data_IF_437512038813
#
_entry.id   IF_437512038813
#
_cell.length_a   1.000
_cell.length_b   1.000
_cell.length_c   1.000
_cell.angle_alpha   90.00
_cell.angle_beta   90.00
_cell.angle_gamma   90.00
#
_symmetry.space_group_name_H-M   'P 1'
#
loop_
_entity.id
_entity.type
_entity.pdbx_description
1 polymer ?
#
# COMPACT_ATOMS: atom_id res chain seq x y z
N UNK A 1 -6.68 -62.01 27.18
CA UNK A 1 -6.40 -60.72 26.14
C UNK A 1 -7.40 -59.41 27.19
N UNK A 2 -6.65 -58.79 27.19
CA UNK A 2 -7.09 -57.80 28.39
C UNK A 2 -7.59 -56.02 27.35
N UNK A 3 -8.79 -56.74 26.93
CA UNK A 3 -10.03 -55.93 26.51
C UNK A 3 -10.66 -54.74 27.51
N UNK A 4 -10.17 -54.14 28.43
CA UNK A 4 -10.53 -53.55 29.41
C UNK A 4 -9.40 -52.46 28.93
N UNK A 5 -8.09 -52.72 28.88
CA UNK A 5 -7.02 -51.49 28.70
C UNK A 5 -6.98 -51.30 26.94
N UNK A 6 -7.40 -51.72 26.12
CA UNK A 6 -7.78 -51.40 24.51
C UNK A 6 -8.94 -50.55 24.80
N UNK A 7 -10.00 -51.04 25.19
CA UNK A 7 -11.12 -49.64 25.39
C UNK A 7 -10.90 -48.50 25.95
N UNK A 8 -9.85 -48.73 27.09
CA UNK A 8 -9.54 -47.32 27.82
C UNK A 8 -8.45 -46.37 27.12
N UNK A 9 -7.54 -47.30 25.98
CA UNK A 9 -6.57 -46.79 25.27
C UNK A 9 -7.45 -45.99 23.92
N UNK A 10 -8.75 -46.67 23.02
CA UNK A 10 -9.39 -46.03 22.36
C UNK A 10 -10.13 -44.79 22.87
N UNK A 11 -10.86 -44.84 24.30
CA UNK A 11 -11.31 -43.90 24.79
C UNK A 11 -10.39 -42.60 24.69
N UNK A 12 -9.25 -42.95 25.38
CA UNK A 12 -8.34 -41.70 25.17
C UNK A 12 -7.92 -40.90 24.12
N UNK A 13 -8.08 -41.65 22.91
CA UNK A 13 -8.02 -40.81 21.94
C UNK A 13 -9.03 -40.37 21.17
N UNK A 14 -10.27 -41.20 21.69
CA UNK A 14 -11.43 -40.71 21.29
C UNK A 14 -11.40 -38.77 22.04
N UNK A 15 -10.72 -38.86 23.25
CA UNK A 15 -10.96 -37.50 24.22
C UNK A 15 -9.89 -36.49 23.40
N UNK A 16 -9.08 -37.21 23.08
CA UNK A 16 -7.78 -36.26 22.17
C UNK A 16 -8.16 -35.82 21.09
N UNK A 17 -8.56 -36.86 20.23
CA UNK A 17 -9.54 -36.23 19.03
C UNK A 17 -10.38 -34.83 19.06
N UNK A 18 -10.75 -35.42 20.06
CA UNK A 18 -12.11 -34.03 20.50
C UNK A 18 -11.64 -32.69 21.05
N UNK A 19 -10.71 -32.96 21.62
CA UNK A 19 -9.96 -31.53 21.67
C UNK A 19 -9.58 -30.93 20.92
N UNK A 20 -8.58 -31.95 20.01
CA UNK A 20 -8.05 -31.03 18.90
C UNK A 20 -8.76 -30.67 17.59
N UNK A 21 -9.87 -31.49 17.53
CA UNK A 21 -11.08 -30.78 16.48
C UNK A 21 -11.68 -29.01 16.96
N UNK A 22 -11.70 -29.20 17.89
CA UNK A 22 -12.10 -27.98 19.00
C UNK A 22 -10.91 -26.73 18.43
N UNK A 23 -9.76 -27.15 19.09
CA UNK A 23 -8.49 -26.20 18.76
C UNK A 23 -8.54 -25.79 16.97
N UNK A 24 -8.56 -26.97 16.35
CA UNK A 24 -8.61 -26.64 14.75
C UNK A 24 -9.50 -25.76 14.41
N UNK A 25 -10.75 -25.60 14.91
CA UNK A 25 -12.13 -25.11 14.27
C UNK A 25 -11.79 -23.56 14.89
N UNK A 26 -11.05 -23.48 16.20
CA UNK A 26 -11.05 -22.00 16.56
C UNK A 26 -9.89 -21.61 15.96
N UNK A 27 -8.68 -22.37 16.03
CA UNK A 27 -7.70 -21.90 14.63
C UNK A 27 -8.13 -21.32 13.42
N UNK A 28 -9.18 -21.90 12.71
CA UNK A 28 -9.41 -21.75 11.56
C UNK A 28 -10.10 -20.17 11.34
N UNK A 29 -10.89 -20.27 12.72
CA UNK A 29 -11.36 -18.96 12.68
C UNK A 29 -10.82 -17.86 12.84
N UNK A 30 -9.73 -17.58 13.59
CA UNK A 30 -8.92 -16.38 13.80
C UNK A 30 -8.02 -16.27 12.50
N UNK A 31 -7.85 -17.54 11.92
CA UNK A 31 -7.04 -17.60 10.21
C UNK A 31 -7.47 -16.68 9.57
N UNK A 32 -9.03 -17.30 9.60
CA UNK A 32 -10.37 -16.26 8.87
C UNK A 32 -10.27 -14.87 9.18
N UNK A 33 -10.36 -14.53 10.46
CA UNK A 33 -10.29 -13.17 10.70
C UNK A 33 -9.36 -12.19 10.48
N UNK A 34 -7.95 -12.62 10.35
CA UNK A 34 -6.71 -12.10 9.93
C UNK A 34 -6.62 -12.19 8.48
N UNK A 35 -7.17 -13.05 7.93
CA UNK A 35 -7.53 -13.19 6.05
C UNK A 35 -8.11 -11.92 6.04
N UNK A 36 -9.42 -11.68 6.44
CA UNK A 36 -9.87 -10.46 6.05
C UNK A 36 -9.49 -9.23 5.96
N UNK A 37 -8.64 -8.88 7.93
CA UNK A 37 -7.91 -8.11 8.02
C UNK A 37 -6.98 -7.21 6.99
N UNK A 38 -6.15 -8.41 6.21
CA UNK A 38 -5.36 -8.61 5.39
C UNK A 38 -6.31 -7.96 4.12
N UNK A 39 -6.89 -8.62 3.48
CA UNK A 39 -7.67 -8.54 2.30
C UNK A 39 -8.15 -6.74 2.29
N UNK A 40 -8.35 -6.59 3.52
CA UNK A 40 -8.74 -4.91 3.37
C UNK A 40 -7.78 -4.31 3.66
N UNK A 41 -6.14 -4.42 4.07
CA UNK A 41 -5.26 -3.50 3.93
C UNK A 41 -4.77 -3.59 2.39
N UNK A 42 -4.98 -4.85 1.75
CA UNK A 42 -4.19 -4.99 0.23
C UNK A 42 -4.89 -3.91 -0.46
N UNK A 43 -7.00 -4.20 0.09
CA UNK A 43 -7.63 -2.59 -0.58
C UNK A 43 -7.56 -1.29 -0.99
N UNK A 44 -6.76 -1.27 0.45
CA UNK A 44 -6.52 0.36 1.20
C UNK A 44 -5.09 0.62 0.21
N UNK A 45 -3.99 -0.16 0.42
CA UNK A 45 -2.81 0.14 -0.26
C UNK A 45 -2.99 0.39 -1.90
N UNK A 46 -3.70 -0.54 -2.37
CA UNK A 46 -4.17 -0.72 -3.58
C UNK A 46 -5.02 0.94 -4.27
N UNK A 47 -5.58 1.41 -3.37
CA UNK A 47 -6.32 3.01 -3.70
C UNK A 47 -5.56 3.56 -3.13
N UNK A 48 -4.37 3.78 -2.17
CA UNK A 48 -3.49 4.77 -1.67
C UNK A 48 -2.31 4.87 -2.96
N UNK A 49 -1.61 4.15 -3.21
CA UNK A 49 -0.87 3.88 -4.85
C UNK A 49 -1.99 4.58 -6.13
N UNK A 50 -2.61 4.14 -6.71
CA UNK A 50 -3.61 4.82 -7.52
C UNK A 50 -3.27 6.42 -6.98
N UNK A 51 -3.89 6.68 -6.10
CA UNK A 51 -4.21 8.23 -5.91
C UNK A 51 -2.95 8.68 -5.78
N UNK A 52 -1.39 8.35 -5.28
CA UNK A 52 -0.27 8.81 -5.75
C UNK A 52 0.27 8.83 -6.23
N UNK A 53 0.02 7.82 -7.47
CA UNK A 53 0.43 7.91 -9.06
C UNK A 53 -0.37 9.00 -10.00
N UNK A 54 -1.87 9.36 -9.87
CA UNK A 54 -2.58 10.00 -10.05
C UNK A 54 -1.55 11.95 -9.83
N UNK A 55 -1.58 11.83 -8.21
CA UNK A 55 -0.68 12.67 -7.61
C UNK A 55 0.43 12.92 -8.51
N UNK A 56 1.20 12.18 -8.96
CA UNK A 56 2.84 12.11 -9.44
C UNK A 56 2.52 12.07 -10.70
N UNK A 57 1.94 11.96 -11.85
CA UNK A 57 1.40 12.20 -12.64
C UNK A 57 0.61 14.07 -12.98
N UNK A 58 -0.24 14.22 -12.14
CA UNK A 58 -0.25 15.82 -12.20
C UNK A 58 0.81 16.68 -11.94
N UNK A 59 1.77 16.87 -10.89
CA UNK A 59 2.56 17.22 -10.99
C UNK A 59 3.68 16.83 -11.89
N UNK A 60 3.75 15.99 -12.58
CA UNK A 60 4.72 15.39 -13.56
C UNK A 60 4.31 16.46 -15.19
N UNK A 61 2.81 16.72 -15.00
CA UNK A 61 2.21 18.01 -16.21
C UNK A 61 2.48 19.45 -15.50
N UNK A 62 2.59 19.60 -14.44
CA UNK A 62 2.49 20.91 -14.14
C UNK A 62 4.33 21.09 -14.08
N UNK A 63 5.46 20.58 -14.24
CA UNK A 63 6.64 20.64 -14.10
C UNK A 63 6.64 20.42 -15.83
N UNK A 64 6.19 20.25 -16.61
CA UNK A 64 6.60 20.07 -17.91
C UNK A 64 5.92 21.19 -18.66
N UNK A 65 5.45 22.10 -18.22
CA UNK A 65 5.06 23.63 -18.57
C UNK A 65 6.01 24.83 -18.14
N UNK A 66 6.97 24.13 -17.18
CA UNK A 66 8.10 24.66 -16.85
C UNK A 66 8.98 25.43 -17.71
N UNK A 67 9.29 24.92 -18.66
CA UNK A 67 10.30 25.33 -20.26
C UNK A 67 9.34 26.69 -21.23
N UNK A 68 8.12 26.43 -21.38
CA UNK A 68 7.23 26.82 -22.32
C UNK A 68 7.04 28.56 -21.54
N UNK A 69 6.71 28.12 -19.94
CA UNK A 69 6.82 29.72 -19.09
C UNK A 69 7.69 30.45 -18.84
N UNK A 70 9.25 29.36 -18.83
CA UNK A 70 10.62 29.88 -19.01
C UNK A 70 10.63 31.07 -20.13
N UNK A 71 10.02 30.49 -21.13
CA UNK A 71 10.17 30.97 -22.53
C UNK A 71 9.56 32.64 -22.89
N UNK A 72 7.90 32.34 -22.14
CA UNK A 72 7.38 33.56 -22.18
C UNK A 72 7.53 34.43 -21.35
N UNK A 73 8.36 34.45 -20.34
CA UNK A 73 9.22 35.72 -19.30
C UNK A 73 10.48 36.09 -20.13
N UNK A 74 11.34 35.17 -20.86
CA UNK A 74 12.26 35.88 -21.44
C UNK A 74 11.72 36.37 -22.51
N UNK A 75 10.56 36.27 -22.94
CA UNK A 75 10.10 37.11 -24.43
C UNK A 75 9.15 38.41 -23.44
N UNK A 76 8.71 38.49 -22.46
CA UNK A 76 8.65 39.55 -22.00
C UNK A 76 9.61 40.00 -21.89
N UNK A 77 10.44 39.73 -21.15
CA UNK A 77 11.91 40.66 -20.88
C UNK A 77 12.24 41.43 -21.89
N UNK A 78 12.28 40.76 -23.37
CA UNK A 78 13.12 40.87 -24.55
C UNK A 78 12.28 42.46 -24.79
N UNK A 79 10.85 42.44 -24.92
CA UNK A 79 9.95 43.15 -25.13
C UNK A 79 9.84 44.75 -24.26
N UNK A 80 9.92 44.32 -23.34
CA UNK A 80 10.15 45.50 -22.20
C UNK A 80 11.16 46.16 -22.29
N UNK A 81 12.83 45.21 -22.25
CA UNK A 81 13.84 46.10 -22.83
C UNK A 81 13.92 46.43 -23.97
N UNK A 82 13.12 46.48 -25.23
CA UNK A 82 12.83 47.02 -26.61
C UNK A 82 12.11 48.35 -26.15
N UNK A 83 10.75 48.03 -25.52
CA UNK A 83 9.69 49.81 -25.02
C UNK A 83 10.34 50.60 -23.95
N UNK A 84 11.25 49.71 -23.18
CA UNK A 84 12.16 50.86 -22.69
C UNK A 84 12.91 52.00 -23.11
N UNK A 85 13.65 51.19 -23.94
CA UNK A 85 14.83 51.85 -24.63
C UNK A 85 14.42 53.00 -25.96
N UNK A 86 12.82 52.31 -26.60
CA UNK A 86 12.35 53.31 -27.57
C UNK A 86 11.19 54.38 -26.42
N UNK A 87 11.15 54.07 -25.50
CA UNK A 87 10.50 55.63 -24.49
C UNK A 87 11.96 56.09 -24.43
N UNK A 88 12.84 55.78 -23.27
CA UNK A 88 14.24 56.68 -23.12
C UNK A 88 14.48 57.66 -24.77
N UNK A 89 13.92 56.98 -25.54
CA UNK A 89 14.62 57.54 -26.89
C UNK A 89 13.63 58.68 -27.09
N UNK A 90 12.51 58.51 -26.88
CA UNK A 90 11.02 59.73 -27.25
C UNK A 90 11.42 60.75 -26.32
N UNK A 91 11.92 59.82 -24.46
CA UNK A 91 11.61 61.18 -23.75
C UNK A 91 13.14 62.19 -23.72
N UNK A 92 14.00 61.73 -24.39
CA UNK A 92 15.49 62.27 -24.71
C UNK A 92 14.72 63.52 -26.00
N UNK A 93 13.90 63.27 -26.92
CA UNK A 93 13.50 64.04 -27.82
C UNK A 93 12.44 65.35 -26.84
N UNK A 94 12.44 65.52 -25.75
CA UNK A 94 11.47 66.04 -24.96
C UNK A 94 12.80 66.93 -23.67
N UNK A 95 11.63 67.47 -22.84
CA UNK A 95 12.08 68.01 -21.84
C UNK A 95 11.69 67.85 -20.55
N UNK A 96 11.08 66.42 -20.74
CA UNK A 96 10.45 65.80 -19.54
C UNK A 96 11.79 65.02 -18.68
N UNK A 97 11.21 64.77 -17.01
CA UNK A 97 12.23 63.81 -16.62
C UNK A 97 11.92 62.55 -16.80
N UNK A 98 12.69 61.92 -17.09
CA UNK A 98 12.79 60.35 -17.71
C UNK A 98 12.65 59.26 -16.12
N UNK A 99 11.79 58.59 -16.19
CA UNK A 99 11.79 57.04 -14.74
C UNK A 99 12.28 56.23 -15.93
N UNK A 100 13.42 55.43 -15.33
CA UNK A 100 13.88 54.20 -16.23
C UNK A 100 12.93 52.67 -16.17
N UNK A 101 12.24 52.89 -16.90
CA UNK A 101 11.32 51.83 -16.92
C UNK A 101 11.67 50.16 -16.84
N UNK A 102 13.04 50.15 -17.19
CA UNK A 102 13.51 48.93 -17.16
C UNK A 102 14.77 48.46 -15.53
N UNK A 103 14.36 49.81 -15.19
CA UNK A 103 14.77 49.69 -12.89
C UNK A 103 13.65 49.12 -12.60
N UNK A 104 12.17 49.85 -12.85
CA UNK A 104 11.21 49.03 -12.53
C UNK A 104 10.91 47.51 -12.43
N UNK A 105 10.51 47.03 -13.98
CA UNK A 105 10.22 46.19 -14.25
C UNK A 105 11.61 44.95 -14.34
N UNK A 106 12.60 45.21 -14.52
CA UNK A 106 13.62 44.26 -14.29
C UNK A 106 13.62 43.26 -12.85
N UNK A 107 13.74 44.25 -11.75
CA UNK A 107 13.43 44.05 -10.54
C UNK A 107 12.47 43.10 -10.24
N UNK A 108 11.21 43.62 -10.68
CA UNK A 108 9.71 42.57 -10.50
C UNK A 108 9.85 41.47 -11.73
N UNK A 109 10.96 41.50 -12.69
CA UNK A 109 10.86 40.14 -13.59
C UNK A 109 11.61 39.64 -13.15
N UNK A 110 12.87 40.05 -12.71
CA UNK A 110 14.13 38.97 -11.55
C UNK A 110 13.05 38.18 -10.16
N UNK A 111 12.40 39.14 -9.55
CA UNK A 111 11.88 38.29 -8.41
C UNK A 111 10.94 37.29 -8.85
N UNK A 112 9.80 37.61 -10.01
CA UNK A 112 8.91 36.56 -10.43
C UNK A 112 9.75 35.39 -11.06
N UNK A 113 10.89 35.48 -11.74
CA UNK A 113 11.54 34.87 -11.75
C UNK A 113 12.23 33.42 -11.01
N UNK A 114 12.84 34.38 -10.01
CA UNK A 114 13.31 33.41 -8.84
C UNK A 114 12.33 32.99 -7.83
N UNK A 115 10.79 33.60 -7.80
CA UNK A 115 9.99 32.89 -7.30
C UNK A 115 9.58 31.47 -7.77
N UNK A 116 9.34 31.40 -8.96
CA UNK A 116 8.85 30.41 -10.25
C UNK A 116 10.08 29.20 -10.25
N UNK A 117 11.12 29.93 -10.14
CA UNK A 117 12.13 28.46 -10.24
C UNK A 117 12.40 27.91 -8.47
N UNK A 118 11.74 28.52 -7.56
CA UNK A 118 11.78 28.33 -6.18
C UNK A 118 10.68 27.35 -5.99
N UNK A 119 9.34 27.63 -7.04
CA UNK A 119 8.30 26.64 -6.98
C UNK A 119 8.72 25.56 -7.82
N UNK A 120 9.14 25.51 -8.91
CA UNK A 120 9.50 24.34 -9.43
C UNK A 120 10.65 23.22 -8.99
N UNK A 121 11.16 24.25 -8.67
CA UNK A 121 12.54 23.57 -7.45
C UNK A 121 11.35 22.41 -6.20
N UNK A 122 10.70 23.35 -5.63
CA UNK A 122 9.61 22.22 -4.58
C UNK A 122 8.96 21.27 -5.65
N UNK A 123 8.46 21.59 -6.59
CA UNK A 123 7.33 20.62 -7.07
C UNK A 123 8.36 19.26 -8.10
N UNK A 124 9.28 19.46 -8.37
CA UNK A 124 10.68 18.55 -8.41
C UNK A 124 11.01 17.56 -7.41
N UNK A 125 11.07 18.29 -6.02
CA UNK A 125 11.31 17.34 -4.60
C UNK A 125 9.97 16.74 -4.59
N UNK A 126 9.11 17.46 -4.55
CA UNK A 126 7.37 16.75 -3.56
C UNK A 126 7.38 15.55 -5.09
N UNK A 127 7.60 15.71 -6.35
CA UNK A 127 7.51 14.56 -7.27
C UNK A 127 8.13 13.44 -7.25
N UNK A 128 9.42 13.58 -6.46
CA UNK A 128 10.80 12.52 -5.94
C UNK A 128 10.26 12.22 -5.07
N UNK A 129 9.40 12.85 -3.54
CA UNK A 129 8.84 12.06 -2.78
C UNK A 129 7.68 11.79 -3.18
N UNK A 130 6.55 11.75 -4.07
CA UNK A 130 5.69 10.97 -4.16
C UNK A 130 6.32 9.44 -4.64
N UNK A 131 7.27 9.50 -5.87
CA UNK A 131 8.00 8.20 -6.80
C UNK A 131 8.72 7.45 -5.24
N UNK A 132 8.99 7.89 -4.61
CA UNK A 132 9.75 6.88 -3.55
C UNK A 132 8.49 6.57 -2.37
N UNK A 133 7.58 7.43 -2.03
CA UNK A 133 6.49 6.58 -1.56
C UNK A 133 5.52 5.93 -2.10
N UNK A 134 5.59 6.03 -3.89
CA UNK A 134 4.89 5.00 -4.56
C UNK A 134 5.72 3.53 -4.81
N UNK A 135 6.93 3.87 -4.70
CA UNK A 135 7.88 2.72 -4.49
C UNK A 135 7.55 1.83 -3.19
N UNK A 136 7.65 2.51 -2.49
CA UNK A 136 7.44 2.15 -0.40
C UNK A 136 6.10 1.35 -0.63
N UNK A 137 4.74 1.73 -0.95
CA UNK A 137 3.49 1.33 -0.74
C UNK A 137 3.41 0.06 -1.55
N UNK A 138 4.26 -0.20 -2.80
CA UNK A 138 4.25 -0.92 -3.63
C UNK A 138 4.78 -1.93 -2.48
N UNK A 139 6.09 -2.18 -2.39
CA UNK A 139 7.00 -3.16 -1.48
C UNK A 139 5.68 -3.32 -0.24
N UNK A 140 5.18 -2.62 0.74
CA UNK A 140 4.15 -3.16 1.34
C UNK A 140 2.63 -3.43 0.92
N UNK A 141 2.32 -3.47 -0.26
CA UNK A 141 1.41 -4.23 -1.20
C UNK A 141 2.16 -5.71 -1.33
N UNK A 142 3.25 -6.07 -2.00
CA UNK A 142 3.74 -7.60 -2.25
C UNK A 142 4.03 -7.74 -0.83
N UNK A 143 4.44 -7.41 0.31
CA UNK A 143 4.20 -8.07 1.56
C UNK A 143 3.17 -8.56 2.32
N UNK A 144 2.60 -7.62 1.94
CA UNK A 144 0.73 -7.86 2.30
C UNK A 144 0.10 -9.06 1.76
N UNK A 145 0.21 -9.39 0.56
CA UNK A 145 0.43 -10.46 -0.80
C UNK A 145 0.61 -11.40 0.06
N UNK A 146 1.96 -11.31 0.24
CA UNK A 146 3.17 -12.52 0.56
C UNK A 146 2.69 -12.88 1.69
N UNK A 147 1.98 -12.35 2.97
CA UNK A 147 1.10 -12.72 4.21
C UNK A 147 0.18 -13.39 4.30
N UNK A 148 -1.13 -12.64 2.97
CA UNK A 148 -2.07 -13.10 2.88
C UNK A 148 -1.93 -14.66 2.22
N UNK A 149 -1.03 -14.58 1.24
CA UNK A 149 -0.77 -16.08 0.92
C UNK A 149 -0.14 -17.19 1.94
N UNK A 150 0.19 -16.64 2.50
CA UNK A 150 0.99 -17.57 4.32
C UNK A 150 -0.52 -17.77 5.15
N UNK A 151 -1.20 -17.09 5.27
CA UNK A 151 -2.64 -16.86 5.94
C UNK A 151 -3.32 -18.26 5.14
N UNK A 152 -3.41 -18.46 4.34
CA UNK A 152 -4.62 -19.01 3.27
C UNK A 152 -3.50 -20.29 3.17
N UNK A 153 -2.29 -20.87 3.49
CA UNK A 153 -1.89 -22.03 3.09
C UNK A 153 -1.30 -22.52 4.42
N UNK A 154 -1.72 -21.78 5.69
CA UNK A 154 -2.05 -22.22 7.25
C UNK A 154 -3.39 -22.57 7.55
N UNK A 155 -4.49 -21.95 6.67
CA UNK A 155 -6.00 -22.71 6.69
C UNK A 155 -6.11 -23.84 5.62
N UNK A 156 -5.29 -23.62 4.75
CA UNK A 156 -5.47 -25.22 4.18
C UNK A 156 -4.98 -25.99 5.05
N UNK A 157 -3.68 -25.86 5.84
CA UNK A 157 -3.02 -26.95 6.69
C UNK A 157 -3.77 -27.35 7.88
N UNK A 158 -4.39 -26.35 8.66
CA UNK A 158 -5.12 -26.46 9.89
C UNK A 158 -6.45 -27.31 9.44
N UNK A 159 -6.95 -27.26 7.71
CA UNK A 159 -8.41 -28.27 7.73
C UNK A 159 -8.09 -28.97 7.92
N UNK A 160 -6.45 -29.44 6.83
CA UNK A 160 -5.74 -31.14 6.80
C UNK A 160 -6.36 -31.53 8.10
N UNK A 161 -5.45 -30.84 9.03
CA UNK A 161 -5.87 -31.45 10.57
C UNK A 161 -7.25 -31.88 11.10
N UNK A 162 -8.11 -30.81 10.79
CA UNK A 162 -9.10 -31.40 11.08
C UNK A 162 -9.72 -32.65 10.80
N UNK A 163 -9.54 -32.63 9.40
CA UNK A 163 -9.68 -33.58 8.55
C UNK A 163 -9.57 -35.17 9.62
N UNK A 164 -7.90 -35.41 9.57
CA UNK A 164 -6.85 -36.25 10.27
C UNK A 164 -7.95 -36.19 11.87
N UNK A 165 -8.11 -35.72 12.37
CA UNK A 165 -8.85 -35.67 13.76
C UNK A 165 -10.14 -36.33 13.57
N UNK A 166 -10.77 -35.80 12.78
CA UNK A 166 -12.38 -36.49 12.75
C UNK A 166 -11.83 -37.66 12.43
N UNK A 167 -11.35 -38.48 11.33
CA UNK A 167 -11.14 -39.63 11.24
C UNK A 167 -10.79 -40.18 12.58
N UNK A 168 -9.63 -39.85 13.17
CA UNK A 168 -8.94 -40.83 14.48
C UNK A 168 -10.45 -40.48 15.32
N UNK A 169 -11.18 -39.47 15.51
CA UNK A 169 -12.23 -39.62 16.38
C UNK A 169 -13.29 -40.94 16.26
N UNK A 170 -13.32 -41.06 14.77
CA UNK A 170 -14.66 -41.84 13.94
C UNK A 170 -13.61 -43.58 14.57
N UNK A 171 -12.39 -43.76 13.99
CA UNK A 171 -11.71 -45.23 14.23
C UNK A 171 -11.45 -45.39 15.61
N UNK A 172 -11.36 -44.60 16.91
CA UNK A 172 -11.14 -44.46 18.32
C UNK A 172 -12.68 -44.71 18.72
N UNK A 173 -13.98 -44.28 18.04
CA UNK A 173 -15.26 -44.60 18.15
C UNK A 173 -15.66 -46.25 17.62
N UNK A 174 -15.19 -46.57 16.71
CA UNK A 174 -15.20 -47.88 16.22
C UNK A 174 -14.45 -49.11 16.99
N UNK A 175 -13.45 -48.54 17.83
CA UNK A 175 -12.37 -49.03 18.42
C UNK A 175 -13.10 -49.33 20.01
N UNK A 176 -13.55 -48.35 20.50
CA UNK A 176 -14.36 -48.47 21.60
C UNK A 176 -15.49 -49.28 21.73
N UNK A 177 -16.07 -49.49 20.56
CA UNK A 177 -17.56 -50.23 20.33
C UNK A 177 -17.02 -51.60 19.93
N UNK A 178 -16.33 -51.71 19.14
CA UNK A 178 -15.38 -53.30 19.33
C UNK A 178 -15.07 -53.95 20.44
N UNK A 179 -14.07 -53.09 21.39
CA UNK A 179 -13.31 -53.52 22.52
C UNK A 179 -15.13 -54.06 23.92
N UNK A 180 -16.00 -53.07 23.60
CA UNK A 180 -16.66 -53.10 24.94
C UNK A 180 -17.89 -54.47 24.86
N UNK A 181 -17.88 -54.74 23.29
CA UNK A 181 -18.53 -55.99 22.77
C UNK A 181 -18.02 -57.37 23.18
N UNK A 182 -16.80 -57.20 23.26
CA UNK A 182 -15.78 -58.56 23.26
C UNK A 182 -15.33 -58.19 24.95
N UNK A 183 -15.51 -57.62 26.04
CA UNK A 183 -15.77 -57.46 27.22
C UNK A 183 -17.17 -58.04 27.29
N UNK A 184 -18.38 -57.72 26.59
CA UNK A 184 -19.08 -58.04 27.20
C UNK A 184 -19.63 -59.70 26.96
N UNK A 185 -18.77 -60.20 26.21
CA UNK A 185 -18.83 -61.71 25.52
C UNK A 185 -18.16 -62.25 26.10
N UNK A 186 -17.19 -61.71 26.83
CA UNK A 186 -16.13 -62.45 27.78
C UNK A 186 -16.75 -62.59 29.54
N UNK A 187 -18.03 -62.31 29.09
CA UNK A 187 -18.96 -62.61 30.65
C UNK A 187 -19.56 -63.88 30.64
#
# INVERSE_FOLDING_TARGET
>A
MDYSYYYNNARRRYYEACSEISNCQNRINELKSQRQQKINLINQLKIDIKNHEEAFEGVGQIIKSEEELNKKIADISNKTNQASVNYSGMVRSSNVTNKNLNEVYNNEMTNTKRTLNNIFTSLKRKKSDLNTKIIDLKKQLQDAETELQNINNRIAATESDLQYWKRAKTSASYDMEYYRRKMNEAV
#
